data_IF_295142787722
#
_entry.id   IF_295142787722
#
_cell.length_a   1.000
_cell.length_b   1.000
_cell.length_c   1.000
_cell.angle_alpha   90.00
_cell.angle_beta   90.00
_cell.angle_gamma   90.00
#
_symmetry.space_group_name_H-M   'P 1'
#
loop_
_entity.id
_entity.type
_entity.pdbx_description
1 polymer ?
#
# COMPACT_ATOMS: atom_id res chain seq x y z
N UNK A 1 7.48 18.69 17.68
CA UNK A 1 7.54 16.97 17.48
C UNK A 1 7.10 16.97 16.03
N UNK A 2 8.10 17.05 14.72
CA UNK A 2 9.09 16.67 14.54
C UNK A 2 8.75 14.65 14.44
N UNK A 3 8.18 15.01 12.77
CA UNK A 3 8.61 13.92 11.57
C UNK A 3 8.71 14.43 10.47
N UNK A 4 9.40 14.68 10.24
CA UNK A 4 9.94 14.85 9.07
C UNK A 4 10.56 13.49 8.08
N UNK A 5 9.44 13.14 7.55
CA UNK A 5 9.84 11.88 7.11
C UNK A 5 9.95 12.17 5.44
N UNK A 6 11.80 12.30 5.10
CA UNK A 6 12.26 12.67 3.84
C UNK A 6 12.13 11.42 3.40
N UNK A 7 11.76 10.85 1.90
CA UNK A 7 12.20 10.55 1.25
C UNK A 7 11.76 10.52 0.10
N UNK A 8 12.29 11.60 -1.09
CA UNK A 8 12.25 11.51 -2.53
C UNK A 8 12.64 10.71 -2.89
N UNK A 9 12.41 9.52 -3.00
CA UNK A 9 13.55 8.55 -3.93
C UNK A 9 12.81 8.64 -5.11
N UNK A 10 12.69 8.18 -6.17
CA UNK A 10 12.39 8.08 -7.73
C UNK A 10 11.20 7.30 -7.74
N UNK A 11 9.37 7.82 -7.21
CA UNK A 11 8.85 6.31 -7.07
C UNK A 11 7.89 6.33 -8.34
N UNK A 12 8.54 5.24 -8.61
CA UNK A 12 7.79 4.63 -9.86
C UNK A 12 6.48 4.05 -9.52
N UNK A 13 5.43 4.95 -10.54
CA UNK A 13 4.13 5.13 -10.04
C UNK A 13 3.42 3.82 -10.80
N UNK A 14 3.03 2.72 -10.15
CA UNK A 14 2.61 0.84 -11.01
C UNK A 14 1.19 1.42 -10.89
N UNK A 15 0.28 0.44 -12.01
CA UNK A 15 -0.56 0.76 -12.71
C UNK A 15 -1.60 -0.79 -11.66
N UNK A 16 -1.83 -0.03 -11.01
CA UNK A 16 -2.94 -1.69 -10.09
C UNK A 16 -4.49 -1.58 -10.05
N UNK A 17 -5.10 -2.68 -10.42
CA UNK A 17 -6.36 -3.15 -10.52
C UNK A 17 -7.33 -3.24 -9.59
N UNK A 18 -7.61 -2.41 -8.52
CA UNK A 18 -8.60 -2.86 -7.43
C UNK A 18 -10.19 -2.89 -7.66
N UNK A 19 -10.61 -4.31 -7.58
CA UNK A 19 -11.79 -4.11 -8.12
C UNK A 19 -12.45 -3.96 -9.24
N UNK A 20 -11.75 -4.15 -10.67
CA UNK A 20 -11.82 -2.74 -11.55
C UNK A 20 -11.37 -1.58 -11.89
N UNK A 21 -11.41 -1.05 -10.55
CA UNK A 21 -10.71 0.35 -10.65
C UNK A 21 -9.27 0.53 -10.75
N UNK A 22 -9.00 1.44 -12.11
CA UNK A 22 -7.75 1.48 -12.02
C UNK A 22 -7.18 2.51 -11.06
N UNK A 23 -5.82 2.25 -10.31
CA UNK A 23 -4.80 3.36 -9.04
C UNK A 23 -3.88 3.22 -9.99
N UNK A 24 -2.98 4.31 -9.32
CA UNK A 24 -1.64 4.25 -9.00
C UNK A 24 -1.14 4.23 -8.13
N UNK A 25 -0.21 3.43 -7.29
CA UNK A 25 0.43 3.44 -6.53
C UNK A 25 1.84 3.50 -6.38
N UNK A 26 2.96 3.88 -5.40
CA UNK A 26 4.39 3.66 -5.66
C UNK A 26 4.60 2.24 -5.61
N UNK A 27 5.90 2.07 -6.23
CA UNK A 27 6.57 0.73 -5.93
C UNK A 27 6.95 0.58 -4.76
N UNK A 28 7.15 -0.73 -4.28
CA UNK A 28 7.64 -1.43 -2.96
C UNK A 28 6.62 -1.17 -1.75
N UNK A 29 5.38 -0.76 -2.41
CA UNK A 29 4.01 -1.43 -1.35
C UNK A 29 3.53 -2.43 -1.56
N UNK A 30 3.35 -3.26 -0.45
CA UNK A 30 2.18 -4.74 -0.01
C UNK A 30 0.61 -4.51 -0.99
N UNK A 31 0.16 -5.25 -1.00
CA UNK A 31 -1.23 -5.31 -1.77
C UNK A 31 -1.82 -4.60 -0.44
N UNK A 32 -1.61 -4.94 0.57
CA UNK A 32 -2.32 -4.19 1.78
C UNK A 32 -2.00 -2.90 2.07
N UNK A 33 -1.03 -2.24 2.28
CA UNK A 33 -0.16 -0.77 2.28
C UNK A 33 -1.23 0.04 0.69
N UNK A 34 -0.78 -1.32 -0.47
CA UNK A 34 -1.21 -0.45 -1.39
C UNK A 34 -3.01 -0.21 -1.31
N UNK A 35 -3.97 -1.05 -1.09
CA UNK A 35 -5.31 -0.78 -0.92
C UNK A 35 -5.38 0.26 0.68
N UNK A 36 -4.70 0.24 1.37
CA UNK A 36 -4.40 1.32 2.49
C UNK A 36 -4.46 3.03 1.86
N UNK A 37 -3.55 2.82 0.93
CA UNK A 37 -2.89 3.75 -0.06
C UNK A 37 -4.20 4.19 -1.18
N UNK A 38 -5.33 3.22 -1.21
CA UNK A 38 -6.11 3.97 -2.35
C UNK A 38 -7.32 4.10 -1.57
N UNK A 39 -7.42 4.18 -0.22
CA UNK A 39 -8.49 4.43 0.41
C UNK A 39 -9.40 3.80 1.51
N UNK A 40 -8.95 2.04 0.62
CA UNK A 40 -9.48 0.63 1.31
C UNK A 40 -8.59 0.97 2.86
N UNK A 41 -9.74 0.77 4.18
CA UNK A 41 -9.58 0.56 5.19
C UNK A 41 -9.75 -0.97 5.36
N UNK A 42 -8.63 -1.36 5.50
CA UNK A 42 -9.21 -3.02 5.67
C UNK A 42 -9.54 -3.79 7.65
N UNK A 43 -10.86 -3.94 7.93
CA UNK A 43 -10.88 -3.80 9.37
C UNK A 43 -11.28 -5.05 10.22
N UNK A 44 -11.14 -5.94 9.04
CA UNK A 44 -10.82 -7.65 9.72
C UNK A 44 -10.55 -8.22 8.60
N UNK A 45 -9.67 -9.59 9.25
CA UNK A 45 -8.88 -10.60 8.41
C UNK A 45 -7.35 -9.79 7.51
N UNK A 46 -6.81 -8.70 7.96
CA UNK A 46 -5.89 -7.99 7.45
C UNK A 46 -4.86 -8.98 7.91
N UNK A 47 -3.91 -9.94 7.19
CA UNK A 47 -2.62 -10.15 7.59
C UNK A 47 -1.90 -8.96 8.17
N UNK A 48 -0.53 -9.71 9.05
CA UNK A 48 0.43 -8.43 8.98
C UNK A 48 0.87 -7.88 7.80
N UNK A 49 0.65 -6.62 7.58
CA UNK A 49 1.38 -5.25 6.81
C UNK A 49 2.77 -5.58 5.87
N UNK A 50 3.48 -6.94 6.53
CA UNK A 50 4.99 -7.59 5.97
C UNK A 50 4.84 -8.38 5.39
N UNK A 51 3.31 -9.30 4.51
CA UNK A 51 3.29 -10.38 4.03
C UNK A 51 4.16 -11.29 4.83
N UNK A 52 4.52 -11.12 6.15
CA UNK A 52 5.07 -12.25 6.68
C UNK A 52 4.25 -13.92 7.64
N UNK A 53 3.09 -13.48 7.56
CA UNK A 53 2.01 -13.85 8.35
C UNK A 53 0.80 -14.95 7.05
N UNK A 54 0.99 -14.47 6.20
CA UNK A 54 0.31 -15.18 4.83
C UNK A 54 -1.10 -14.93 4.65
N UNK A 55 -1.91 -14.42 5.31
CA UNK A 55 -3.16 -14.16 6.07
C UNK A 55 -4.00 -13.23 4.96
N UNK A 56 -3.46 -12.49 4.06
CA UNK A 56 -4.14 -11.35 3.31
C UNK A 56 -2.98 -11.93 1.80
#
# INVERSE_FOLDING_TARGET
>A
MAKQDQAAQKVRLINIYIMGKHYQVPEGLTILTALEYCGYRMIRGCGCRAGFCGAC
#
